data_IF_010324153116
#
_entry.id   IF_010324153116
#
_cell.length_a   1.000
_cell.length_b   1.000
_cell.length_c   1.000
_cell.angle_alpha   90.00
_cell.angle_beta   90.00
_cell.angle_gamma   90.00
#
_symmetry.space_group_name_H-M   'P 1'
#
loop_
_entity.id
_entity.type
_entity.pdbx_description
1 polymer ?
#
# COMPACT_ATOMS: atom_id res chain seq x y z
N UNK A 1 -3.31 51.76 5.76
CA UNK A 1 -3.37 51.46 4.35
C UNK A 1 -4.60 49.94 4.55
N UNK A 2 -5.86 49.92 3.95
CA UNK A 2 -6.55 50.45 3.35
C UNK A 2 -5.91 50.23 2.06
N UNK A 3 -6.40 48.77 1.22
CA UNK A 3 -7.93 48.47 1.13
C UNK A 3 -8.32 46.97 0.64
N UNK A 4 -9.46 46.57 0.57
CA UNK A 4 -10.73 45.00 0.92
C UNK A 4 -11.05 45.23 -0.67
N UNK A 5 -11.75 43.99 -0.73
CA UNK A 5 -13.07 43.56 -1.46
C UNK A 5 -12.77 42.02 -1.56
N UNK A 6 -13.58 40.98 -1.28
CA UNK A 6 -15.31 40.56 -1.35
C UNK A 6 -15.42 40.29 -2.38
N UNK A 7 -15.66 38.95 -2.52
CA UNK A 7 -16.68 37.91 -3.45
C UNK A 7 -17.18 36.96 -2.65
N UNK A 8 -18.23 37.59 -2.50
CA UNK A 8 -19.60 36.81 -1.80
C UNK A 8 -20.33 36.27 -3.03
N UNK A 9 -21.01 35.45 -3.01
CA UNK A 9 -22.15 34.84 -4.20
C UNK A 9 -22.51 33.31 -3.72
N UNK A 10 -23.17 32.38 -3.35
CA UNK A 10 -24.65 32.33 -2.77
C UNK A 10 -25.30 31.65 -4.01
N UNK A 11 -25.22 30.17 -4.64
CA UNK A 11 -26.28 30.04 -4.70
C UNK A 11 -26.81 28.66 -4.27
N UNK A 12 -27.28 28.22 -2.82
CA UNK A 12 -29.01 28.25 -3.03
C UNK A 12 -29.69 27.65 -3.23
N UNK A 13 -29.90 26.17 -3.16
CA UNK A 13 -31.09 25.49 -2.97
C UNK A 13 -31.49 24.76 -4.38
N UNK A 14 -31.64 23.52 -4.51
CA UNK A 14 -32.64 22.57 -5.16
C UNK A 14 -33.17 21.76 -4.04
N UNK A 15 -34.22 22.62 -3.43
CA UNK A 15 -35.02 21.81 -2.68
C UNK A 15 -35.96 20.52 -3.18
N UNK A 16 -35.69 19.15 -2.39
CA UNK A 16 -36.73 18.68 -2.26
C UNK A 16 -37.99 18.05 -3.71
N UNK A 17 -37.72 16.92 -3.75
CA UNK A 17 -38.51 15.79 -3.83
C UNK A 17 -38.27 14.17 -3.00
N UNK A 18 -38.61 14.70 -2.26
CA UNK A 18 -39.69 13.90 -1.76
C UNK A 18 -39.85 12.49 -1.87
N UNK A 19 -39.56 11.45 -0.73
CA UNK A 19 -40.36 10.43 -0.52
C UNK A 19 -39.77 9.90 1.38
N UNK A 20 -40.89 11.09 2.21
CA UNK A 20 -40.92 10.50 3.58
C UNK A 20 -42.60 10.07 3.87
N UNK A 21 -41.99 8.86 4.10
CA UNK A 21 -43.50 7.97 4.29
C UNK A 21 -43.16 7.38 6.18
N UNK A 22 -44.18 8.50 6.71
CA UNK A 22 -44.60 7.53 8.17
C UNK A 22 -43.77 7.24 9.31
N UNK A 23 -44.01 7.91 10.72
CA UNK A 23 -43.37 7.48 11.86
C UNK A 23 -43.84 7.01 12.49
N UNK A 24 -42.59 6.60 13.87
CA UNK A 24 -42.80 5.77 15.34
C UNK A 24 -42.42 4.52 14.48
N UNK A 25 -41.47 3.87 15.17
CA UNK A 25 -41.33 2.94 16.64
C UNK A 25 -39.99 2.99 17.02
N UNK A 26 -39.45 3.29 17.96
CA UNK A 26 -38.13 2.54 18.54
C UNK A 26 -37.84 1.26 18.75
N UNK A 27 -36.73 1.08 19.17
CA UNK A 27 -35.04 1.28 18.82
C UNK A 27 -34.15 -0.04 18.85
N UNK A 28 -33.43 -0.38 18.07
CA UNK A 28 -32.32 -1.08 18.06
C UNK A 28 -30.91 -1.00 17.31
N UNK A 29 -30.20 -0.44 17.63
CA UNK A 29 -28.30 -0.91 17.57
C UNK A 29 -28.00 -0.75 16.16
N UNK A 30 -27.12 0.58 16.45
CA UNK A 30 -25.51 -0.31 15.46
C UNK A 30 -25.53 -0.06 14.44
N UNK A 31 -24.25 0.52 13.95
CA UNK A 31 -23.23 0.09 13.28
C UNK A 31 -23.67 -0.40 11.83
N UNK A 32 -23.40 0.76 10.88
CA UNK A 32 -22.79 0.40 9.47
C UNK A 32 -22.05 1.94 8.96
N UNK A 33 -20.82 1.52 8.00
CA UNK A 33 -19.36 0.94 8.35
C UNK A 33 -18.79 2.49 7.78
N UNK A 34 -17.76 2.60 8.98
CA UNK A 34 -16.75 3.01 8.87
C UNK A 34 -15.77 1.98 7.86
N UNK A 35 -15.58 3.00 6.35
CA UNK A 35 -14.71 1.68 6.23
C UNK A 35 -13.48 1.05 6.47
N UNK A 36 -13.54 0.01 6.83
CA UNK A 36 -12.25 -0.56 7.92
C UNK A 36 -11.31 -0.71 7.08
N UNK A 37 -10.19 -0.15 6.61
CA UNK A 37 -9.31 0.06 5.87
C UNK A 37 -8.71 -1.37 6.25
N UNK A 38 -8.49 -2.92 5.05
CA UNK A 38 -8.03 -3.82 5.29
C UNK A 38 -6.72 -4.05 5.92
N UNK A 39 -6.53 -4.71 6.71
CA UNK A 39 -5.40 -4.95 7.37
C UNK A 39 -3.99 -5.18 6.22
N UNK A 40 -3.24 -4.13 6.20
CA UNK A 40 -1.77 -4.37 5.51
C UNK A 40 -1.34 -4.95 6.12
N UNK A 41 -1.19 -6.07 5.66
CA UNK A 41 0.04 -6.95 5.92
C UNK A 41 1.47 -7.22 5.53
N UNK A 42 2.34 -6.78 6.11
CA UNK A 42 3.84 -6.97 5.38
C UNK A 42 4.58 -8.31 5.38
N UNK A 43 5.23 -8.55 4.51
CA UNK A 43 6.34 -9.47 4.46
C UNK A 43 7.65 -9.28 4.75
N UNK A 44 8.68 -9.99 4.80
CA UNK A 44 10.22 -10.12 4.59
C UNK A 44 10.69 -10.40 3.39
N UNK A 45 10.91 -10.17 2.64
CA UNK A 45 12.08 -11.05 1.38
C UNK A 45 13.29 -10.48 1.31
N UNK A 46 14.02 -11.74 0.98
CA UNK A 46 15.62 -11.47 1.00
C UNK A 46 15.96 -11.76 -0.62
N UNK A 47 16.48 -11.02 -0.97
CA UNK A 47 17.04 -10.86 -2.69
C UNK A 47 18.35 -10.98 -2.31
N UNK A 48 19.06 -12.08 -3.32
CA UNK A 48 20.10 -11.94 -3.64
C UNK A 48 20.32 -11.60 -5.17
N UNK A 49 21.47 -10.60 -5.17
CA UNK A 49 22.01 -9.97 -6.22
C UNK A 49 23.19 -10.50 -7.29
N UNK A 50 22.64 -10.94 -8.65
CA UNK A 50 24.42 -11.25 -9.29
C UNK A 50 25.49 -10.84 -9.18
N UNK A 51 25.28 -8.99 -9.13
CA UNK A 51 26.09 -8.12 -9.38
C UNK A 51 26.00 -6.95 -8.52
N UNK A 52 26.20 -7.36 -7.35
CA UNK A 52 26.12 -6.37 -6.09
C UNK A 52 26.45 -5.15 -6.07
N UNK A 53 27.29 -4.89 -6.69
CA UNK A 53 28.55 -3.54 -7.03
C UNK A 53 27.51 -2.66 -7.88
N UNK A 54 26.44 -2.70 -8.95
CA UNK A 54 25.80 -2.58 -9.66
C UNK A 54 24.54 -1.64 -8.61
N UNK A 55 24.29 -2.50 -7.64
CA UNK A 55 22.72 -2.46 -6.93
C UNK A 55 22.85 -1.17 -6.00
N UNK A 56 22.23 0.06 -6.24
CA UNK A 56 21.40 1.12 -5.65
C UNK A 56 20.10 0.52 -4.83
N UNK A 57 20.15 0.12 -3.82
CA UNK A 57 18.91 -0.40 -3.25
C UNK A 57 17.56 0.95 -3.24
N UNK A 58 17.87 2.15 -3.20
CA UNK A 58 16.94 3.24 -3.98
C UNK A 58 16.26 2.74 -5.01
N UNK A 59 17.33 2.97 -6.04
CA UNK A 59 17.06 2.75 -7.31
C UNK A 59 16.51 1.42 -7.78
N UNK A 60 16.68 0.28 -7.03
CA UNK A 60 16.17 -0.95 -7.46
C UNK A 60 14.85 -1.00 -6.77
N UNK A 61 14.38 -0.12 -5.28
CA UNK A 61 13.22 0.13 -4.71
C UNK A 61 11.75 0.49 -6.01
N UNK A 62 12.76 1.60 -6.22
CA UNK A 62 11.88 2.49 -7.54
C UNK A 62 11.48 1.82 -8.55
N UNK A 63 12.52 0.80 -9.32
CA UNK A 63 12.05 -0.45 -10.17
C UNK A 63 11.55 -1.26 -9.94
N UNK A 64 11.05 -1.54 -8.57
CA UNK A 64 9.99 -2.36 -8.31
C UNK A 64 8.88 -1.72 -8.42
N UNK A 65 8.72 -0.98 -7.69
CA UNK A 65 7.53 0.33 -7.68
C UNK A 65 6.84 0.37 -9.20
N UNK A 66 7.88 0.76 -10.09
CA UNK A 66 7.58 0.96 -11.66
C UNK A 66 6.95 -0.07 -11.90
N UNK A 67 7.60 -1.36 -11.70
CA UNK A 67 7.25 -3.08 -12.23
C UNK A 67 5.84 -3.38 -11.55
N UNK A 68 5.33 -2.79 -11.27
CA UNK A 68 3.88 -2.50 -9.97
C UNK A 68 3.80 -3.60 -9.04
N UNK A 69 4.91 -3.68 -8.48
CA UNK A 69 5.09 -4.08 -7.02
C UNK A 69 4.82 -3.45 -5.82
N UNK A 70 3.51 -3.53 -4.91
CA UNK A 70 2.67 -2.93 -4.08
C UNK A 70 4.27 -2.50 -3.17
N UNK A 71 4.30 -1.29 -2.49
CA UNK A 71 4.85 -0.70 -1.49
C UNK A 71 6.03 -1.75 -1.43
N UNK A 72 6.96 -1.45 -1.59
CA UNK A 72 8.27 -2.14 -0.95
C UNK A 72 9.29 -1.06 -0.92
N UNK A 73 9.70 -1.64 0.40
CA UNK A 73 10.95 -0.84 1.43
C UNK A 73 12.09 -1.32 1.42
N UNK A 74 13.42 -0.81 1.49
CA UNK A 74 14.85 -1.47 1.80
C UNK A 74 14.77 -1.26 3.17
N UNK A 75 15.20 -3.00 3.64
CA UNK A 75 15.38 -3.03 5.51
C UNK A 75 16.88 -2.50 5.54
N UNK A 76 17.76 -3.07 4.75
CA UNK A 76 19.19 -3.75 5.16
C UNK A 76 19.63 -4.92 4.15
N UNK A 77 21.31 -5.15 4.02
CA UNK A 77 22.04 -6.10 3.63
C UNK A 77 22.47 -6.92 4.68
N UNK A 78 22.20 -8.22 4.33
CA UNK A 78 23.05 -9.04 5.04
C UNK A 78 23.94 -9.47 4.54
N UNK A 79 24.52 -9.37 3.38
CA UNK A 79 25.96 -9.99 2.81
C UNK A 79 25.96 -8.49 2.11
N UNK A 80 27.38 -8.55 1.41
CA UNK A 80 27.75 -8.11 0.23
C UNK A 80 26.93 -8.05 -0.82
N UNK A 81 25.90 -8.91 -1.67
CA UNK A 81 25.34 -9.92 -2.73
C UNK A 81 24.01 -10.03 -1.80
N UNK A 82 23.38 -9.96 -0.58
CA UNK A 82 22.10 -10.19 0.10
C UNK A 82 21.46 -9.26 0.51
N UNK A 83 20.43 -8.75 0.09
CA UNK A 83 19.71 -7.78 0.52
C UNK A 83 18.28 -8.16 1.16
N UNK A 84 17.75 -7.38 2.31
CA UNK A 84 16.46 -7.56 2.92
C UNK A 84 15.53 -6.29 2.50
N UNK A 85 14.00 -6.75 1.88
CA UNK A 85 12.92 -5.63 1.78
C UNK A 85 11.88 -6.47 1.99
N UNK A 86 10.90 -4.97 2.86
CA UNK A 86 10.17 -5.06 3.65
C UNK A 86 8.62 -4.91 2.49
N UNK A 87 8.18 -5.83 1.87
CA UNK A 87 6.82 -6.18 0.93
C UNK A 87 5.95 -5.57 1.67
N UNK A 88 5.01 -4.66 1.65
CA UNK A 88 3.59 -4.71 1.62
C UNK A 88 2.61 -5.20 0.66
N UNK A 89 2.03 -6.42 1.46
CA UNK A 89 0.83 -7.26 -0.18
C UNK A 89 -0.40 -6.69 0.66
N UNK A 90 -1.44 -6.65 -0.56
CA UNK A 90 -2.51 -6.78 -0.14
C UNK A 90 -3.51 -7.59 0.25
N UNK A 91 -4.07 -8.38 0.91
CA UNK A 91 -5.36 -9.67 1.01
C UNK A 91 -5.69 -9.63 -0.27
N UNK A 92 -5.36 -11.22 -0.43
CA UNK A 92 -5.91 -11.70 -2.11
C UNK A 92 -4.66 -11.69 -2.80
N UNK A 93 -3.52 -11.06 -2.57
CA UNK A 93 -1.98 -10.83 -3.30
C UNK A 93 -1.04 -12.54 -3.44
N UNK A 94 -1.26 -13.05 -4.33
CA UNK A 94 0.04 -13.97 -3.91
C UNK A 94 1.02 -13.76 -3.78
N UNK A 95 2.10 -14.33 -2.79
CA UNK A 95 3.04 -13.42 -2.55
C UNK A 95 4.16 -14.27 -3.25
N UNK A 96 4.16 -15.91 -3.81
CA UNK A 96 4.91 -16.38 -5.17
C UNK A 96 4.62 -15.52 -6.25
N UNK A 97 3.31 -15.07 -6.67
CA UNK A 97 3.51 -14.59 -8.02
C UNK A 97 4.55 -13.03 -7.87
N UNK A 98 4.53 -12.75 -6.13
CA UNK A 98 5.48 -11.58 -6.32
C UNK A 98 6.99 -12.16 -6.41
N UNK A 99 6.94 -12.92 -6.10
CA UNK A 99 8.27 -13.39 -6.24
C UNK A 99 8.88 -13.89 -7.38
N UNK A 100 8.03 -14.73 -8.15
CA UNK A 100 8.16 -14.58 -9.46
C UNK A 100 8.75 -14.42 -10.12
N UNK A 101 8.12 -12.95 -10.25
CA UNK A 101 8.19 -11.44 -10.80
C UNK A 101 9.32 -11.30 -10.41
N UNK A 102 10.26 -11.40 -9.33
CA UNK A 102 11.41 -10.67 -8.79
C UNK A 102 12.33 -11.51 -9.75
N UNK A 103 11.78 -13.49 -9.82
CA UNK A 103 13.29 -13.89 -10.30
C UNK A 103 13.45 -14.08 -12.21
N UNK A 104 12.41 -13.09 -12.48
CA UNK A 104 12.42 -12.68 -13.60
C UNK A 104 13.38 -11.39 -13.93
N UNK A 105 13.81 -10.90 -13.28
CA UNK A 105 14.65 -9.78 -13.09
C UNK A 105 16.10 -9.92 -12.80
N UNK A 106 16.96 -9.33 -14.39
CA UNK A 106 18.19 -10.02 -14.67
C UNK A 106 19.31 -9.96 -13.88
N UNK A 107 19.07 -8.69 -12.89
CA UNK A 107 20.30 -8.47 -12.09
C UNK A 107 19.83 -9.30 -10.79
N UNK A 108 18.70 -9.97 -10.69
CA UNK A 108 18.04 -10.95 -9.19
C UNK A 108 18.79 -12.25 -9.07
N UNK A 109 19.74 -13.08 -8.33
CA UNK A 109 20.17 -14.19 -8.37
C UNK A 109 19.19 -15.48 -7.67
N UNK A 110 18.89 -14.56 -6.77
CA UNK A 110 17.59 -15.56 -5.82
C UNK A 110 16.96 -14.35 -5.40
N UNK A 111 15.16 -15.12 -5.30
CA UNK A 111 14.65 -14.09 -4.05
C UNK A 111 13.96 -15.06 -3.34
N UNK A 112 13.77 -14.66 -2.08
CA UNK A 112 12.61 -15.68 -1.12
C UNK A 112 12.30 -14.95 -0.36
N UNK A 113 11.39 -15.74 0.75
CA UNK A 113 10.74 -14.99 1.96
C UNK A 113 11.44 -15.10 3.01
N UNK A 114 11.32 -14.31 3.95
CA UNK A 114 12.64 -14.44 4.91
C UNK A 114 11.67 -15.40 6.27
N UNK A 115 11.95 -16.92 6.13
CA UNK A 115 11.45 -17.12 6.86
C UNK A 115 12.01 -17.48 8.33
N UNK A 116 12.83 -16.27 8.62
CA UNK A 116 13.52 -16.46 9.73
C UNK A 116 12.63 -15.52 11.13
N UNK A 117 11.20 -15.15 10.30
CA UNK A 117 10.59 -14.90 11.43
C UNK A 117 9.36 -15.85 12.21
N UNK A 118 9.68 -16.33 13.41
CA UNK A 118 8.76 -16.76 14.20
C UNK A 118 8.21 -15.39 14.10
N UNK A 119 6.73 -15.80 13.92
CA UNK A 119 5.46 -14.87 14.69
C UNK A 119 5.14 -15.74 16.08
N UNK A 120 5.46 -14.43 17.03
CA UNK A 120 5.40 -14.76 18.16
C UNK A 120 4.18 -15.73 19.05
#
# INVERSE_FOLDING_TARGET
MKYPIAVALAIAVCLLACAQEAPATSPVAAHSAGAMAAPKAYVRIVVQFRNPSAIDARAFVQRLQAAGHPSVHYIGAVSGDTHVYRLQHAPGQSLQQVLQRLHTMPEIADARLDDKIKVP
#
